data_IF_725339935009
#
_entry.id   IF_725339935009
#
_cell.length_a   1.000
_cell.length_b   1.000
_cell.length_c   1.000
_cell.angle_alpha   90.00
_cell.angle_beta   90.00
_cell.angle_gamma   90.00
#
_symmetry.space_group_name_H-M   'P 1'
#
loop_
_entity.id
_entity.type
_entity.pdbx_description
1 polymer ?
#
# COMPACT_ATOMS: atom_id res chain seq x y z
N UNK A 1 -3.79 18.30 -9.64
CA UNK A 1 -4.75 18.19 -10.22
C UNK A 1 -5.63 17.22 -9.34
N UNK A 2 -6.35 17.82 -8.89
CA UNK A 2 -7.22 16.86 -7.49
C UNK A 2 -8.29 15.75 -8.62
N UNK A 3 -7.94 14.70 -7.57
CA UNK A 3 -8.57 13.35 -8.04
C UNK A 3 -10.33 13.68 -7.91
N UNK A 4 -11.26 13.54 -8.62
CA UNK A 4 -12.60 13.27 -8.67
C UNK A 4 -12.97 12.63 -7.20
N UNK A 5 -13.97 13.17 -7.29
CA UNK A 5 -15.05 13.02 -6.18
C UNK A 5 -15.70 11.79 -6.43
N UNK A 6 -16.67 10.72 -5.79
CA UNK A 6 -17.06 9.77 -6.25
C UNK A 6 -16.33 8.17 -6.74
N UNK A 7 -16.86 7.36 -6.87
CA UNK A 7 -16.39 6.16 -7.14
C UNK A 7 -16.23 6.26 -8.32
N UNK A 8 -14.95 6.33 -8.89
CA UNK A 8 -14.72 6.08 -10.33
C UNK A 8 -14.66 4.56 -10.91
N UNK A 9 -15.84 4.20 -11.78
CA UNK A 9 -16.24 3.02 -12.11
C UNK A 9 -15.01 3.17 -13.40
N UNK A 10 -14.16 2.37 -13.47
CA UNK A 10 -13.08 1.75 -14.86
C UNK A 10 -13.71 0.61 -14.96
N UNK A 11 -15.18 0.49 -16.02
CA UNK A 11 -15.51 -0.87 -16.52
C UNK A 11 -13.87 -1.56 -16.72
N UNK A 12 -14.61 -2.80 -16.36
CA UNK A 12 -13.38 -4.13 -16.76
C UNK A 12 -11.97 -3.75 -15.60
N UNK A 13 -11.72 -3.07 -15.29
CA UNK A 13 -10.99 -2.83 -14.38
C UNK A 13 -10.40 -3.86 -13.35
N UNK A 14 -9.72 -4.53 -12.76
CA UNK A 14 -9.40 -5.18 -11.05
C UNK A 14 -9.37 -4.08 -10.07
N UNK A 15 -9.84 -3.79 -9.48
CA UNK A 15 -9.19 -3.47 -7.63
C UNK A 15 -9.18 -4.83 -6.92
N UNK A 16 -7.54 -3.85 -6.36
CA UNK A 16 -6.35 -5.34 -5.92
C UNK A 16 -7.18 -4.29 -4.11
N UNK A 17 -7.27 -4.81 -2.93
CA UNK A 17 -6.62 -3.56 -1.53
C UNK A 17 -6.17 -4.50 -0.71
N UNK A 18 -5.00 -4.11 -0.48
CA UNK A 18 -3.91 -4.58 0.32
C UNK A 18 -4.00 -3.63 1.36
N UNK A 19 -3.63 -4.34 2.80
CA UNK A 19 -3.59 -4.08 4.22
C UNK A 19 -1.13 -4.22 3.64
N UNK A 20 -1.26 -2.90 4.43
CA UNK A 20 0.25 -2.07 4.80
C UNK A 20 0.83 -3.66 5.99
N UNK A 21 1.81 -4.19 5.71
CA UNK A 21 2.07 -5.11 6.62
C UNK A 21 3.64 -5.35 6.78
N UNK A 22 4.89 -4.61 5.89
CA UNK A 22 5.96 -4.70 5.36
C UNK A 22 6.67 -5.47 4.60
N UNK A 23 7.51 -5.54 3.78
CA UNK A 23 8.45 -5.76 2.99
C UNK A 23 8.30 -7.73 2.66
N UNK A 24 8.74 -8.27 3.74
CA UNK A 24 8.48 -10.00 3.85
C UNK A 24 7.19 -10.77 3.78
N UNK A 25 6.00 -9.49 3.92
CA UNK A 25 4.60 -10.21 3.76
C UNK A 25 3.64 -9.07 3.26
N UNK A 26 3.08 -9.58 1.95
CA UNK A 26 1.75 -8.46 1.72
C UNK A 26 0.22 -9.27 1.92
N UNK A 27 -0.37 -8.95 2.34
CA UNK A 27 -1.81 -8.97 2.41
C UNK A 27 -2.86 -7.83 1.40
N UNK A 28 -3.68 -9.56 0.75
CA UNK A 28 -4.38 -8.85 -0.18
C UNK A 28 -6.00 -9.50 -0.07
N UNK A 29 -6.95 -7.83 -0.11
CA UNK A 29 -8.51 -9.27 -0.06
C UNK A 29 -8.60 -9.51 -1.83
N UNK A 30 -8.91 -10.61 -1.51
CA UNK A 30 -9.80 -11.51 -2.62
C UNK A 30 -11.67 -11.30 -2.58
N UNK A 31 -11.93 -10.81 -3.58
CA UNK A 31 -13.05 -10.91 -4.22
C UNK A 31 -14.16 -9.85 -3.05
N UNK A 32 -13.53 -8.74 -2.89
CA UNK A 32 -14.42 -7.67 -2.17
C UNK A 32 -14.29 -7.94 -0.40
N UNK A 33 -14.67 -9.37 0.01
CA UNK A 33 -14.46 -9.75 1.63
C UNK A 33 -14.38 -10.78 1.35
N UNK A 34 -14.16 -12.02 1.25
CA UNK A 34 -14.17 -13.34 0.91
C UNK A 34 -12.95 -14.56 1.57
N UNK A 35 -11.89 -13.96 0.97
CA UNK A 35 -10.27 -14.83 1.07
C UNK A 35 -9.27 -13.60 1.38
N UNK A 36 -8.55 -13.91 2.17
CA UNK A 36 -7.13 -12.86 2.32
C UNK A 36 -6.14 -13.85 1.92
N UNK A 37 -5.60 -12.94 0.74
CA UNK A 37 -4.11 -13.76 -0.01
C UNK A 37 -3.16 -13.35 0.78
N UNK A 38 -2.26 -13.90 1.50
CA UNK A 38 -0.92 -13.54 2.24
C UNK A 38 -0.21 -14.25 1.26
N UNK A 39 1.18 -13.30 1.05
CA UNK A 39 2.26 -13.45 0.23
C UNK A 39 2.89 -13.44 1.03
N UNK A 40 4.28 -14.43 1.27
CA UNK A 40 5.27 -14.41 2.39
C UNK A 40 6.27 -14.70 1.52
N UNK A 41 7.78 -13.72 1.70
CA UNK A 41 9.14 -13.98 0.71
C UNK A 41 9.80 -14.87 1.64
N UNK A 42 10.18 -16.47 0.96
CA UNK A 42 10.70 -17.19 1.37
C UNK A 42 12.34 -16.89 1.18
N UNK A 43 12.69 -16.37 0.13
CA UNK A 43 14.13 -16.15 -0.24
C UNK A 43 14.49 -15.23 -0.82
N UNK A 44 15.44 -13.96 -0.90
CA UNK A 44 15.84 -12.96 -1.44
C UNK A 44 17.79 -12.81 -1.88
N UNK A 45 17.60 -13.04 -2.84
CA UNK A 45 18.89 -13.28 -3.38
C UNK A 45 19.97 -11.52 -3.01
N UNK A 46 20.58 -11.54 -2.96
CA UNK A 46 21.92 -10.01 -3.23
C UNK A 46 21.08 -9.15 -4.24
N UNK A 47 20.89 -9.65 -5.49
CA UNK A 47 20.56 -9.06 -6.87
C UNK A 47 18.86 -8.42 -6.66
N UNK A 48 18.56 -8.95 -5.57
CA UNK A 48 16.84 -8.45 -5.42
C UNK A 48 15.77 -9.59 -5.90
N UNK A 49 16.35 -10.54 -6.61
CA UNK A 49 15.63 -11.98 -6.91
C UNK A 49 14.67 -12.31 -5.32
N UNK A 50 13.48 -12.26 -5.79
CA UNK A 50 12.17 -12.87 -4.99
C UNK A 50 11.57 -13.87 -4.87
N UNK A 51 11.88 -14.98 -4.34
CA UNK A 51 11.08 -16.27 -4.34
C UNK A 51 10.07 -16.20 -3.04
N UNK A 52 8.67 -15.90 -3.55
CA UNK A 52 7.46 -15.87 -2.76
C UNK A 52 6.40 -17.36 -2.51
N UNK A 53 5.82 -18.04 -1.58
CA UNK A 53 4.87 -18.43 -0.94
C UNK A 53 3.40 -17.81 -1.27
N UNK A 54 1.96 -18.26 -1.50
CA UNK A 54 1.08 -17.48 -1.92
C UNK A 54 0.08 -18.23 -0.91
N UNK A 55 -0.78 -17.99 -0.05
CA UNK A 55 -1.41 -18.84 0.46
C UNK A 55 -3.09 -17.88 0.73
N UNK A 56 -4.22 -18.95 0.77
CA UNK A 56 -5.46 -18.34 1.02
C UNK A 56 -5.78 -18.87 2.31
N UNK A 57 -6.98 -17.25 2.61
CA UNK A 57 -7.29 -17.29 4.26
C UNK A 57 -8.58 -16.85 4.33
N UNK A 58 -9.43 -17.61 4.59
CA UNK A 58 -10.93 -17.26 4.94
C UNK A 58 -10.96 -17.09 5.87
N UNK A 59 -12.68 -15.78 5.92
CA UNK A 59 -12.70 -15.84 7.71
C UNK A 59 -12.06 -14.64 8.79
N UNK A 60 -10.61 -14.69 8.30
CA UNK A 60 -9.56 -13.40 8.57
C UNK A 60 -9.94 -11.50 8.01
N UNK A 61 -11.18 -11.66 7.65
CA UNK A 61 -11.47 -10.32 7.56
C UNK A 61 -13.27 -9.96 7.77
N UNK A 62 -13.27 -8.71 8.53
CA UNK A 62 -14.70 -8.39 8.33
C UNK A 62 -15.43 -6.90 7.98
N UNK A 63 -16.26 -6.91 7.64
CA UNK A 63 -16.44 -5.33 7.29
C UNK A 63 -16.90 -4.19 8.25
N UNK A 64 -16.60 -3.03 8.19
CA UNK A 64 -16.65 -1.95 9.12
C UNK A 64 -17.32 -0.44 8.39
N UNK A 65 -17.58 0.03 9.26
CA UNK A 65 -17.96 1.82 8.84
C UNK A 65 -16.81 2.59 7.68
N UNK A 66 -15.79 1.92 8.28
CA UNK A 66 -14.21 2.46 7.71
C UNK A 66 -13.74 1.40 6.69
N UNK A 67 -14.50 0.94 6.03
CA UNK A 67 -13.84 -0.15 5.23
C UNK A 67 -13.36 -1.37 5.77
N UNK A 68 -12.83 -2.36 4.24
CA UNK A 68 -12.38 -3.72 5.33
C UNK A 68 -11.22 -3.73 6.58
N UNK A 69 -11.69 -4.49 7.35
CA UNK A 69 -10.52 -4.92 8.88
C UNK A 69 -10.46 -5.96 8.86
N UNK A 70 -8.81 -6.24 8.92
CA UNK A 70 -8.37 -7.81 9.24
C UNK A 70 -8.86 -7.88 11.53
N UNK A 71 -9.29 -9.42 11.18
CA UNK A 71 -9.77 -9.93 12.08
C UNK A 71 -8.50 -10.36 13.14
N UNK A 72 -8.34 -10.10 14.41
CA UNK A 72 -7.26 -9.78 15.51
C UNK A 72 -6.49 -11.13 15.28
N UNK A 73 -7.40 -12.34 15.45
CA UNK A 73 -7.36 -13.31 15.35
C UNK A 73 -6.94 -14.36 14.31
N UNK A 74 -6.82 -13.24 12.92
CA UNK A 74 -6.21 -13.98 11.59
C UNK A 74 -4.74 -13.74 11.90
N UNK A 75 -4.43 -12.76 12.62
CA UNK A 75 -2.93 -12.37 12.77
C UNK A 75 -1.96 -13.78 13.02
N UNK A 76 -2.94 -14.59 14.31
CA UNK A 76 -2.36 -15.81 14.90
C UNK A 76 -2.62 -16.74 14.02
N UNK A 77 -3.55 -17.34 12.64
CA UNK A 77 -3.55 -17.71 11.44
C UNK A 77 -2.35 -17.84 10.75
N UNK A 78 -2.22 -16.44 10.62
CA UNK A 78 -1.08 -16.06 9.58
C UNK A 78 0.29 -16.25 9.87
N UNK A 79 0.19 -16.87 11.54
CA UNK A 79 1.70 -16.64 11.77
C UNK A 79 2.55 -15.10 11.49
N UNK A 80 1.76 -13.71 12.11
CA UNK A 80 2.07 -12.65 12.07
C UNK A 80 3.69 -12.56 12.64
N UNK A 81 4.62 -11.94 12.66
CA UNK A 81 5.88 -11.11 13.65
C UNK A 81 5.33 -10.24 14.25
N UNK A 82 5.70 -10.01 15.68
CA UNK A 82 5.01 -9.06 16.47
C UNK A 82 4.95 -7.48 15.86
N UNK A 83 6.08 -6.99 15.13
CA UNK A 83 6.42 -6.07 14.06
C UNK A 83 5.40 -6.39 12.93
N UNK A 84 5.10 -6.92 12.47
CA UNK A 84 3.91 -7.05 11.37
C UNK A 84 2.45 -6.27 11.74
N UNK A 85 2.66 -7.14 12.81
CA UNK A 85 1.11 -7.10 13.66
C UNK A 85 0.91 -5.60 13.66
N UNK A 86 2.16 -4.85 14.50
CA UNK A 86 2.17 -3.47 14.56
C UNK A 86 1.52 -2.57 13.30
N UNK A 87 2.16 -3.07 12.46
CA UNK A 87 2.21 -2.19 11.32
C UNK A 87 0.89 -2.78 10.69
N UNK A 88 -0.20 -3.26 11.04
CA UNK A 88 -1.81 -3.29 10.62
C UNK A 88 -2.39 -2.15 11.15
N UNK A 89 -2.11 -2.12 12.39
CA UNK A 89 -2.42 -0.51 12.35
C UNK A 89 -3.16 -0.63 14.35
N UNK A 90 -2.40 0.66 14.63
CA UNK A 90 -3.19 1.13 15.90
C UNK A 90 -4.45 1.60 16.18
N UNK A 91 -5.08 0.61 16.29
CA UNK A 91 -6.56 0.75 17.31
C UNK A 91 -7.64 1.69 16.34
N UNK A 92 -7.24 2.39 15.88
CA UNK A 92 -8.43 3.37 15.41
C UNK A 92 -8.53 3.69 14.42
N UNK A 93 -7.64 3.74 12.78
CA UNK A 93 -7.92 3.65 11.57
C UNK A 93 -7.60 2.98 11.18
N UNK A 94 -7.59 2.16 9.82
CA UNK A 94 -6.50 0.99 9.15
C UNK A 94 -6.50 2.40 7.65
N UNK A 95 -4.88 2.11 7.50
CA UNK A 95 -4.11 2.50 6.45
C UNK A 95 -4.74 1.60 5.53
N UNK A 96 -5.28 1.30 4.10
CA UNK A 96 -5.55 0.67 3.19
C UNK A 96 -4.92 1.20 1.63
N UNK A 97 -3.95 0.56 0.95
CA UNK A 97 -3.80 0.83 -0.30
C UNK A 97 -4.48 0.44 -1.45
N UNK A 98 -5.35 0.84 -2.43
CA UNK A 98 -6.30 0.40 -3.34
C UNK A 98 -5.19 0.33 -4.36
N UNK A 99 -5.19 -0.53 -5.68
CA UNK A 99 -4.57 -0.87 -6.27
C UNK A 99 -5.81 -0.86 -7.69
N UNK A 100 -5.34 0.37 -8.36
CA UNK A 100 -6.25 -0.05 -9.48
C UNK A 100 -5.19 0.04 -10.56
N UNK A 101 -5.67 -0.82 -11.54
CA UNK A 101 -4.59 -1.07 -12.29
C UNK A 101 -4.84 -1.79 -14.12
N UNK A 102 -4.43 -1.72 -14.64
CA UNK A 102 -4.37 -2.22 -16.25
C UNK A 102 -3.03 -3.21 -16.57
N UNK A 103 -3.24 -4.30 -16.73
CA UNK A 103 -1.87 -5.38 -16.88
C UNK A 103 -1.99 -5.68 -18.22
N UNK A 104 -0.47 -5.94 -18.86
CA UNK A 104 -0.49 -6.95 -20.05
C UNK A 104 0.38 -7.72 -19.28
N UNK A 105 -0.13 -9.17 -20.01
CA UNK A 105 0.53 -10.44 -19.70
C UNK A 105 2.06 -10.42 -20.98
N UNK A 106 2.96 -10.40 -20.57
CA UNK A 106 4.12 -10.58 -21.73
C UNK A 106 4.82 -12.40 -21.14
N UNK A 107 5.62 -12.63 -22.68
CA UNK A 107 6.22 -13.70 -22.69
C UNK A 107 6.91 -13.70 -21.28
N UNK A 108 7.62 -12.86 -20.45
CA UNK A 108 8.27 -13.17 -19.15
C UNK A 108 7.58 -12.27 -18.03
N UNK A 109 6.14 -12.58 -17.76
CA UNK A 109 5.53 -11.86 -16.68
C UNK A 109 4.47 -11.01 -16.93
N UNK A 110 4.14 -9.70 -16.21
CA UNK A 110 3.57 -8.67 -16.44
C UNK A 110 4.10 -7.33 -16.00
N UNK A 111 3.15 -6.31 -17.26
CA UNK A 111 3.33 -4.97 -17.43
C UNK A 111 2.45 -4.28 -16.49
N UNK A 112 2.47 -3.60 -15.70
CA UNK A 112 1.32 -2.66 -15.46
C UNK A 112 1.34 -1.44 -15.23
N UNK A 113 0.31 -0.72 -15.21
CA UNK A 113 0.30 0.57 -15.40
C UNK A 113 -1.00 0.88 -14.47
N UNK A 114 -0.62 1.35 -13.09
CA UNK A 114 -1.36 1.33 -11.82
C UNK A 114 -1.39 2.48 -11.13
N UNK A 115 -2.47 3.04 -10.44
CA UNK A 115 -2.45 3.75 -9.54
C UNK A 115 -2.88 2.95 -7.80
N UNK A 116 -1.51 3.69 -7.10
CA UNK A 116 -1.88 3.11 -5.58
C UNK A 116 -2.36 3.99 -4.96
N UNK A 117 -3.76 3.93 -4.68
CA UNK A 117 -4.22 4.79 -3.78
C UNK A 117 -4.58 5.03 -1.96
N UNK A 118 -3.44 5.26 -1.54
CA UNK A 118 -3.76 4.64 0.27
C UNK A 118 -4.90 6.09 0.71
N UNK A 119 -5.57 4.91 1.48
CA UNK A 119 -6.45 5.79 2.00
C UNK A 119 -6.82 5.21 3.39
N UNK A 120 -7.50 6.27 4.81
CA UNK A 120 -7.69 6.00 5.84
C UNK A 120 -9.20 5.67 5.35
N UNK A 121 -10.10 4.84 6.42
CA UNK A 121 -11.82 5.56 6.23
C UNK A 121 -12.44 6.38 6.30
N UNK A 122 -11.84 7.74 6.76
CA UNK A 122 -12.64 8.89 6.15
C UNK A 122 -12.00 9.19 5.06
N UNK A 123 -11.03 8.99 4.48
CA UNK A 123 -10.44 9.75 3.22
C UNK A 123 -9.07 9.39 2.73
N UNK A 124 -8.96 9.69 1.27
CA UNK A 124 -7.67 9.44 0.43
C UNK A 124 -7.13 10.48 0.97
N UNK A 125 -5.31 10.00 1.40
CA UNK A 125 -4.72 10.27 1.96
C UNK A 125 -3.64 10.71 1.04
N UNK A 126 -2.78 9.64 0.14
CA UNK A 126 -2.41 9.50 -1.26
C UNK A 126 -2.62 8.83 -2.47
N UNK A 127 -2.31 9.62 -3.47
CA UNK A 127 -2.35 8.83 -4.53
C UNK A 127 -1.59 8.93 -5.37
N UNK A 128 -0.49 7.74 -5.99
CA UNK A 128 0.46 7.98 -6.78
C UNK A 128 0.39 6.83 -8.08
N UNK A 129 0.71 7.00 -9.20
CA UNK A 129 0.80 6.60 -10.44
C UNK A 129 2.23 5.62 -10.66
N UNK A 130 2.48 4.49 -11.19
CA UNK A 130 3.21 3.64 -11.10
C UNK A 130 3.13 2.76 -12.43
N UNK A 131 4.48 2.50 -12.69
CA UNK A 131 4.67 1.48 -14.08
C UNK A 131 5.46 0.50 -13.03
N UNK A 132 5.02 -0.63 -13.30
CA UNK A 132 5.30 -1.77 -13.11
C UNK A 132 6.03 -3.00 -13.95
N UNK A 133 6.95 -3.54 -13.86
CA UNK A 133 7.10 -4.76 -15.07
C UNK A 133 7.86 -5.90 -13.72
N UNK A 134 7.29 -6.93 -13.90
CA UNK A 134 7.30 -7.94 -13.32
C UNK A 134 7.88 -8.92 -14.06
N UNK A 135 9.36 -9.70 -13.74
CA UNK A 135 9.26 -10.82 -14.52
C UNK A 135 9.38 -11.61 -13.50
N UNK A 136 8.78 -12.98 -13.79
CA UNK A 136 8.43 -14.44 -13.24
C UNK A 136 8.39 -15.76 -14.24
N UNK A 137 9.32 -16.78 -13.51
CA UNK A 137 9.87 -17.76 -14.34
C UNK A 137 9.59 -19.04 -12.81
N UNK A 138 9.23 -19.82 -12.97
CA UNK A 138 9.17 -20.75 -11.86
C UNK A 138 10.62 -21.61 -11.56
N UNK A 139 12.05 -20.58 -12.57
CA UNK A 139 13.82 -20.98 -12.77
C UNK A 139 14.03 -19.69 -11.76
N UNK A 140 14.52 -19.67 -11.19
CA UNK A 140 15.44 -18.65 -10.83
C UNK A 140 16.47 -18.25 -11.94
N UNK A 141 16.89 -18.98 -12.46
CA UNK A 141 17.75 -19.23 -13.56
C UNK A 141 17.26 -18.23 -14.81
N UNK A 142 16.35 -18.51 -14.85
CA UNK A 142 15.67 -17.75 -16.09
C UNK A 142 15.21 -16.43 -16.01
N UNK A 143 15.18 -15.83 -14.71
CA UNK A 143 15.34 -14.61 -14.66
C UNK A 143 16.28 -13.27 -14.84
N UNK A 144 17.47 -13.88 -14.56
CA UNK A 144 18.72 -12.88 -14.86
C UNK A 144 18.99 -12.49 -16.10
N UNK A 145 18.95 -13.47 -17.00
CA UNK A 145 18.89 -12.88 -18.60
C UNK A 145 18.00 -12.59 -19.05
N UNK A 146 16.55 -12.01 -18.92
CA UNK A 146 15.28 -11.76 -18.93
C UNK A 146 15.55 -10.09 -18.37
N UNK A 147 15.50 -9.85 -17.12
CA UNK A 147 16.23 -8.78 -16.62
C UNK A 147 17.04 -8.01 -17.33
N UNK A 148 18.63 -8.93 -17.85
CA UNK A 148 19.36 -7.92 -18.88
C UNK A 148 18.75 -7.39 -20.18
N UNK A 149 17.85 -8.51 -20.47
CA UNK A 149 16.95 -7.51 -22.05
C UNK A 149 16.06 -6.45 -21.70
N UNK A 150 15.59 -6.38 -20.38
CA UNK A 150 14.94 -5.57 -20.33
C UNK A 150 15.75 -3.77 -19.94
N UNK A 151 17.10 -4.07 -19.62
CA UNK A 151 17.80 -2.90 -19.58
C UNK A 151 18.22 -2.17 -18.73
N UNK A 152 18.43 -1.06 -18.01
CA UNK A 152 19.06 -0.07 -17.25
C UNK A 152 17.61 0.09 -16.19
N UNK A 153 17.76 -0.49 -14.86
CA UNK A 153 16.69 -0.44 -14.21
C UNK A 153 16.52 1.59 -13.88
N UNK A 154 15.06 2.70 -14.12
CA UNK A 154 15.14 3.62 -14.11
C UNK A 154 15.63 4.14 -12.77
N UNK A 155 16.42 5.16 -12.41
CA UNK A 155 16.35 6.32 -11.37
C UNK A 155 15.46 6.51 -10.73
N UNK A 156 15.15 5.72 -9.47
CA UNK A 156 14.31 5.68 -8.37
C UNK A 156 13.48 5.04 -8.59
N UNK A 157 13.65 3.72 -8.94
CA UNK A 157 13.05 2.39 -9.26
C UNK A 157 12.78 1.93 -7.81
N UNK A 158 12.05 1.38 -7.42
CA UNK A 158 11.87 0.23 -6.27
C UNK A 158 11.86 -0.93 -6.83
N UNK A 159 13.05 -1.73 -6.79
CA UNK A 159 13.61 -3.13 -7.21
C UNK A 159 13.10 -3.63 -5.88
N UNK A 160 11.80 -4.06 -5.94
CA UNK A 160 11.34 -4.98 -4.73
C UNK A 160 10.30 -5.83 -5.72
N UNK A 161 9.66 -7.20 -4.64
CA UNK A 161 8.24 -7.27 -4.16
C UNK A 161 7.37 -6.46 -4.10
N UNK A 162 5.86 -6.52 -5.11
CA UNK A 162 4.72 -5.78 -4.71
C UNK A 162 4.27 -5.56 -3.05
N UNK A 163 5.11 -6.21 -2.20
CA UNK A 163 4.44 -5.37 -0.86
C UNK A 163 5.81 -4.39 -0.38
N UNK A 164 6.59 -4.74 -0.57
CA UNK A 164 7.43 -3.19 -0.39
C UNK A 164 7.05 -2.22 -1.19
N UNK A 165 6.25 -1.90 -2.25
CA UNK A 165 5.74 -1.07 -3.22
C UNK A 165 4.53 -0.62 -2.18
N UNK A 166 3.62 -1.64 -1.93
CA UNK A 166 2.72 -1.41 -0.96
C UNK A 166 3.33 -0.51 0.40
N UNK A 167 3.81 -0.74 1.12
CA UNK A 167 4.40 -0.62 2.11
C UNK A 167 5.08 1.08 2.17
N UNK A 168 5.64 1.07 0.79
CA UNK A 168 6.46 2.67 0.53
C UNK A 168 5.20 3.44 0.48
N UNK A 169 4.64 3.06 -0.21
CA UNK A 169 3.33 4.04 -0.66
C UNK A 169 2.10 4.25 0.87
N UNK A 170 2.07 3.66 1.68
CA UNK A 170 1.76 3.69 3.01
C UNK A 170 2.30 4.68 3.87
N UNK A 171 3.79 4.07 4.30
CA UNK A 171 4.55 5.03 4.79
C UNK A 171 4.13 6.32 4.29
N UNK A 172 4.55 7.00 3.15
CA UNK A 172 4.29 8.44 2.15
C UNK A 172 3.05 9.09 3.03
N UNK A 173 2.09 7.93 2.72
CA UNK A 173 0.87 8.26 3.64
C UNK A 173 0.65 8.77 4.63
N UNK A 174 1.24 7.97 6.11
CA UNK A 174 1.14 8.05 7.38
C UNK A 174 1.90 9.76 7.29
N UNK A 175 3.48 9.44 6.38
CA UNK A 175 4.33 10.59 7.01
C UNK A 175 2.84 12.26 6.44
N UNK A 176 2.47 12.34 5.40
CA UNK A 176 1.72 12.91 4.88
C UNK A 176 0.64 13.31 5.85
N UNK A 177 -0.03 12.09 6.44
CA UNK A 177 -0.72 12.82 7.67
C UNK A 177 -0.01 13.08 9.12
N UNK A 178 0.88 13.09 9.51
CA UNK A 178 1.84 13.72 10.25
C UNK A 178 1.85 15.07 10.20
N UNK A 179 2.51 15.09 9.48
CA UNK A 179 3.11 16.84 8.52
C UNK A 179 1.27 17.60 8.65
N UNK A 180 0.16 16.99 7.83
CA UNK A 180 -0.65 17.49 8.15
C UNK A 180 -1.24 18.38 9.41
N UNK A 181 -0.96 16.96 10.42
CA UNK A 181 -1.39 17.66 11.96
C UNK A 181 -0.65 18.18 12.68
N UNK A 182 0.61 18.22 12.17
CA UNK A 182 1.87 19.16 12.99
C UNK A 182 1.55 20.76 12.33
N UNK A 183 0.65 21.09 11.48
CA UNK A 183 0.82 22.11 10.43
C UNK A 183 -0.65 22.86 11.23
N UNK A 184 -1.77 21.81 11.86
CA UNK A 184 -2.98 21.76 12.33
C UNK A 184 -2.67 22.35 13.72
N UNK A 185 -1.41 21.70 14.59
CA UNK A 185 -1.31 22.13 16.01
C UNK A 185 -0.40 23.39 15.87
N UNK A 186 0.11 24.50 14.99
CA UNK A 186 0.80 25.35 15.22
C UNK A 186 -0.31 26.50 15.88
N UNK A 187 0.28 26.98 16.82
CA UNK A 187 -0.43 28.00 17.28
C UNK A 187 -0.18 29.12 16.68
N UNK A 188 -2.20 29.40 16.06
CA UNK A 188 -1.67 31.17 15.39
C UNK A 188 -1.67 31.75 16.54
N UNK A 189 -0.62 32.48 16.46
CA UNK A 189 -0.26 33.54 17.14
C UNK A 189 -1.29 34.42 17.76
N UNK A 190 -1.95 34.55 18.71
CA UNK A 190 -3.27 36.24 19.07
C UNK A 190 -2.89 37.07 18.17
N UNK A 191 -3.61 37.64 17.54
CA UNK A 191 -3.95 38.98 16.67
C UNK A 191 -3.82 39.70 18.29
N UNK A 192 -3.16 40.72 17.88
CA UNK A 192 -3.42 41.48 19.52
C UNK A 192 -3.77 42.70 18.83
N UNK A 193 -5.40 42.32 19.62
CA UNK A 193 -6.29 43.53 19.72
C UNK A 193 -5.90 44.61 19.44
N UNK A 194 -6.51 45.86 19.36
CA UNK A 194 -6.36 47.38 19.87
C UNK A 194 -6.33 47.77 20.76
N UNK A 195 -5.09 48.37 21.42
CA UNK A 195 -5.49 48.82 23.22
C UNK A 195 -6.69 49.83 22.79
N UNK A 196 -7.65 49.72 23.91
CA UNK A 196 -8.43 51.11 23.86
C UNK A 196 -7.51 51.50 25.66
N UNK A 197 -7.26 52.63 24.96
CA UNK A 197 -6.74 53.50 25.86
C UNK A 197 -7.78 54.65 26.04
N UNK A 198 -8.69 54.14 27.22
CA UNK A 198 -9.54 55.26 27.84
C UNK A 198 -8.38 55.65 29.25
N UNK A 199 -8.39 56.72 29.83
CA UNK A 199 -8.82 57.39 30.88
C UNK A 199 -7.98 58.54 30.90
N UNK A 200 -8.32 60.10 31.05
CA UNK A 200 -8.40 61.32 31.48
C UNK A 200 -8.50 62.53 30.85
#
# INVERSE_FOLDING_TARGET
RPLPAGPLPLAGKREDIYFPTGESLGLKLRNGAGALEAKRRLRRSKEGVELWVKTLHEGCTAASSHGPRLELDAAKELELAPEEVETLGSAELPMLVRCRKRRRITDFGEEVDCVFIAETGLSVVLAERYRSISVESPRLEDIGPIVQQLGPVPEGAIVAGYPAIIQAVADRARAALRGEREAQSSPTAPETGPGNAGDA
#
